data_IF_616293724072
#
_entry.id   IF_616293724072
#
_cell.length_a   1.000
_cell.length_b   1.000
_cell.length_c   1.000
_cell.angle_alpha   90.00
_cell.angle_beta   90.00
_cell.angle_gamma   90.00
#
_symmetry.space_group_name_H-M   'P 1'
#
loop_
_entity.id
_entity.type
_entity.pdbx_description
1 polymer ?
#
# COMPACT_ATOMS: atom_id res chain seq x y z
N UNK A 1 -8.28 7.66 -4.88
CA UNK A 1 -9.69 8.16 -3.56
C UNK A 1 -8.61 7.68 -2.84
N UNK A 2 -8.32 8.25 -1.07
CA UNK A 2 -7.98 7.42 -0.13
C UNK A 2 -9.31 7.37 1.01
N UNK A 3 -9.52 6.52 1.64
CA UNK A 3 -9.88 6.67 2.42
C UNK A 3 -9.73 5.75 3.74
N UNK A 4 -10.15 5.93 5.23
CA UNK A 4 -10.02 5.12 6.00
C UNK A 4 -9.60 5.95 7.71
N UNK A 5 -9.84 5.04 8.87
CA UNK A 5 -10.11 5.29 9.78
C UNK A 5 -9.22 4.37 10.76
N UNK A 6 -8.25 5.35 11.72
CA UNK A 6 -7.08 4.54 12.33
C UNK A 6 -6.07 4.13 11.42
N UNK A 7 -5.38 3.02 11.62
CA UNK A 7 -4.25 2.44 11.06
C UNK A 7 -5.25 1.60 9.87
N UNK A 8 -6.25 1.53 9.21
CA UNK A 8 -7.06 0.66 8.40
C UNK A 8 -7.36 1.69 7.14
N UNK A 9 -6.09 1.92 6.36
CA UNK A 9 -6.38 2.50 5.01
C UNK A 9 -6.58 1.91 3.72
N UNK A 10 -7.38 2.34 3.24
CA UNK A 10 -8.02 2.23 1.77
C UNK A 10 -7.85 3.05 0.92
N UNK A 11 -6.54 2.81 -0.72
CA UNK A 11 -6.65 3.89 -1.35
C UNK A 11 -7.31 2.80 -2.63
N UNK A 12 -8.02 3.83 -3.64
CA UNK A 12 -8.30 3.59 -4.61
C UNK A 12 -7.39 4.06 -5.92
N UNK A 13 -6.96 2.81 -6.20
CA UNK A 13 -5.91 3.46 -7.75
C UNK A 13 -6.73 2.83 -8.90
N UNK A 14 -6.19 4.10 -9.87
CA UNK A 14 -6.99 4.07 -10.96
C UNK A 14 -6.41 3.32 -11.92
N UNK A 15 -5.37 1.93 -11.52
CA UNK A 15 -5.10 1.46 -12.28
C UNK A 15 -5.34 -0.51 -11.58
N UNK A 16 -5.00 -1.48 -11.95
CA UNK A 16 -5.50 -2.73 -11.68
C UNK A 16 -4.77 -3.05 -10.69
N UNK A 17 -4.72 -2.97 -8.64
CA UNK A 17 -4.04 -2.78 -7.90
C UNK A 17 -3.15 -4.61 -7.73
N UNK A 18 -3.52 -5.55 -8.84
CA UNK A 18 -2.82 -6.84 -8.94
C UNK A 18 -1.00 -6.56 -9.68
N UNK A 19 -0.96 -5.52 -10.45
CA UNK A 19 0.28 -5.37 -11.29
C UNK A 19 1.18 -4.65 -9.76
N UNK A 20 0.39 -3.53 -9.33
CA UNK A 20 0.98 -2.19 -8.23
C UNK A 20 1.76 -4.01 -7.16
N UNK A 21 0.61 -4.68 -6.41
CA UNK A 21 1.14 -5.26 -5.69
C UNK A 21 1.92 -6.43 -5.76
N UNK A 22 2.24 -6.92 -7.35
CA UNK A 22 2.73 -7.74 -7.47
C UNK A 22 4.68 -7.03 -7.16
N UNK A 23 4.35 -5.92 -7.71
CA UNK A 23 5.86 -5.17 -7.89
C UNK A 23 6.30 -4.56 -6.22
N UNK A 24 5.26 -4.44 -5.66
CA UNK A 24 5.38 -4.21 -4.11
C UNK A 24 5.54 -5.50 -3.11
N UNK A 25 5.30 -6.63 -3.38
CA UNK A 25 5.51 -7.70 -2.79
C UNK A 25 7.01 -8.46 -3.37
N UNK A 26 7.03 -8.27 -4.96
CA UNK A 26 8.32 -9.12 -5.45
C UNK A 26 9.74 -8.10 -5.43
N UNK A 27 9.51 -6.78 -5.61
CA UNK A 27 10.29 -6.22 -5.94
C UNK A 27 11.18 -4.93 -4.06
N UNK A 28 9.90 -4.37 -3.83
CA UNK A 28 9.98 -3.56 -2.44
C UNK A 28 9.74 -4.44 -1.50
N UNK A 29 9.85 -5.96 -1.44
CA UNK A 29 9.54 -6.66 -0.07
C UNK A 29 8.10 -6.36 0.73
N UNK A 30 7.15 -5.28 0.51
CA UNK A 30 6.00 -4.85 0.74
C UNK A 30 5.04 -5.64 0.72
N UNK A 31 4.31 -6.03 1.55
CA UNK A 31 2.65 -6.68 1.75
C UNK A 31 1.93 -6.03 2.12
N UNK A 32 1.09 -5.84 1.27
CA UNK A 32 -0.65 -4.82 1.32
C UNK A 32 -1.54 -6.10 1.25
N UNK A 33 -2.83 -5.53 1.46
CA UNK A 33 -3.99 -6.27 1.16
C UNK A 33 -4.87 -5.41 0.20
N UNK A 34 -5.59 -6.59 -0.18
CA UNK A 34 -6.32 -5.65 -1.77
C UNK A 34 -7.74 -6.27 -1.46
N UNK A 35 -9.05 -5.33 -1.82
CA UNK A 35 -10.13 -5.28 -2.26
C UNK A 35 -10.86 -4.72 -3.13
N UNK A 36 -11.65 -5.60 -3.79
CA UNK A 36 -12.10 -5.30 -5.09
C UNK A 36 -10.76 -5.96 -6.75
N UNK A 37 -11.14 -4.78 -7.10
CA UNK A 37 -10.16 -4.97 -8.49
C UNK A 37 -9.43 -3.54 -8.23
N UNK A 38 -9.27 -2.29 -7.38
CA UNK A 38 -8.88 -1.43 -7.54
C UNK A 38 -8.41 -0.73 -6.55
N UNK A 39 -8.93 -1.62 -5.44
CA UNK A 39 -8.42 -0.97 -4.04
C UNK A 39 -7.21 -1.69 -3.39
N UNK A 40 -6.49 -0.98 -2.67
CA UNK A 40 -5.06 -1.58 -1.80
C UNK A 40 -5.65 -1.21 -0.55
N UNK A 41 -5.62 -2.21 -0.03
CA UNK A 41 -5.80 -1.98 1.94
C UNK A 41 -4.35 -1.99 2.33
N UNK A 42 -4.06 -0.81 3.60
CA UNK A 42 -2.97 -1.15 3.93
C UNK A 42 -3.44 -1.16 5.51
N UNK A 43 -2.93 -2.28 6.37
CA UNK A 43 -3.01 -2.48 7.80
C UNK A 43 -1.86 -2.87 8.03
N UNK A 44 -1.32 -1.68 8.53
CA UNK A 44 0.41 -1.59 9.28
C UNK A 44 0.00 -2.33 10.64
N UNK A 45 1.02 -2.81 11.23
CA UNK A 45 0.76 -3.13 12.59
C UNK A 45 0.62 -2.05 13.36
N UNK A 46 0.42 -2.12 14.97
CA UNK A 46 0.34 -1.06 15.65
C UNK A 46 1.00 -0.33 16.19
N UNK A 47 2.55 -1.12 16.16
CA UNK A 47 3.99 -0.53 16.38
C UNK A 47 4.74 0.15 15.41
N UNK A 48 4.02 0.16 14.17
CA UNK A 48 4.41 0.77 13.07
C UNK A 48 5.42 2.33 13.91
N UNK A 49 6.45 2.52 12.83
CA UNK A 49 6.99 3.79 13.17
C UNK A 49 6.53 5.06 11.96
N UNK A 50 6.97 6.31 12.48
CA UNK A 50 7.60 7.05 11.36
C UNK A 50 7.81 6.93 10.27
N UNK A 51 9.18 6.54 10.86
CA UNK A 51 10.11 6.00 9.46
C UNK A 51 9.71 4.89 8.84
N UNK A 52 9.53 3.99 8.98
CA UNK A 52 8.58 2.67 8.83
C UNK A 52 7.40 3.38 7.23
N UNK A 53 6.50 4.18 7.66
CA UNK A 53 5.61 4.62 6.69
C UNK A 53 6.04 5.17 5.59
N UNK A 54 7.24 6.51 6.19
CA UNK A 54 8.21 7.15 5.24
C UNK A 54 9.00 5.94 4.14
N UNK A 55 9.59 4.99 4.94
CA UNK A 55 10.18 4.07 3.87
C UNK A 55 9.33 3.40 3.46
N UNK A 56 7.88 3.14 3.32
CA UNK A 56 6.91 2.58 2.34
C UNK A 56 6.27 3.22 1.49
N UNK A 57 6.18 4.87 1.84
CA UNK A 57 5.46 5.81 0.79
C UNK A 57 6.20 5.79 -0.28
N UNK A 58 8.27 6.02 -0.03
CA UNK A 58 8.95 5.87 -0.74
C UNK A 58 9.08 4.81 -1.61
N UNK A 59 8.72 3.59 -1.29
CA UNK A 59 8.58 2.17 -1.98
C UNK A 59 7.35 2.14 -2.75
N UNK A 60 6.18 2.52 -2.19
CA UNK A 60 4.57 2.95 -3.07
C UNK A 60 5.11 3.64 -4.50
N UNK A 61 5.96 4.92 -4.14
CA UNK A 61 6.32 5.21 -5.41
C UNK A 61 7.35 5.70 -6.34
N UNK A 62 8.09 4.21 -5.88
CA UNK A 62 9.01 3.80 -7.02
C UNK A 62 7.96 2.88 -7.65
N UNK A 63 6.68 2.61 -7.10
CA UNK A 63 6.41 1.28 -7.63
C UNK A 63 5.06 1.72 -8.73
N UNK A 64 4.69 3.25 -8.39
CA UNK A 64 3.48 3.91 -9.03
C UNK A 64 4.06 4.64 -10.04
N UNK A 65 5.82 4.82 -10.17
CA UNK A 65 6.12 5.07 -11.89
C UNK A 65 6.30 3.62 -12.98
#
# INVERSE_FOLDING_TARGET
DVRGRGMMIGVDLSVPHKEVRQRLVYEQHCFTGCAGTNVLRLLPPLCLSKDDVDEFIEKLKKVMK
#
